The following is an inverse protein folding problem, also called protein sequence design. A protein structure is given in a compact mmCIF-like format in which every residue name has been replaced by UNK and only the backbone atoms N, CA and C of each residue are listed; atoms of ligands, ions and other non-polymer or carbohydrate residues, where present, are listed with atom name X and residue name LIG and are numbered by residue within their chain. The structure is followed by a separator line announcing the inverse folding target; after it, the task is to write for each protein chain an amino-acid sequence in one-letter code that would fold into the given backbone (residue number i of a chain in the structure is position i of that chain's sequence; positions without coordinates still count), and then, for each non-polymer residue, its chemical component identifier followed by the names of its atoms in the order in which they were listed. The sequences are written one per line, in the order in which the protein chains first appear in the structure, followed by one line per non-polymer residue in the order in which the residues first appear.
data_IF_733315875990
#
_entry.id   IF_733315875990
#
_cell.length_a   1.000
_cell.length_b   1.000
_cell.length_c   1.000
_cell.angle_alpha   90.00
_cell.angle_beta   90.00
_cell.angle_gamma   90.00
#
_symmetry.space_group_name_H-M   'P 1'
#
loop_
_entity.id
_entity.type
_entity.pdbx_description
1 polymer ?
#
# COMPACT_ATOMS: atom_id res chain seq x y z
N UNK A 1 1.22 39.29 -11.97
CA UNK A 1 1.93 38.36 -11.34
C UNK A 1 0.79 37.19 -11.12
N UNK A 2 0.65 36.46 -11.54
CA UNK A 2 -0.09 35.34 -10.96
C UNK A 2 0.49 33.97 -10.31
N UNK A 3 0.33 34.21 -9.02
CA UNK A 3 1.40 32.76 -8.27
C UNK A 3 0.15 31.97 -7.90
N UNK A 4 0.18 30.69 -8.37
CA UNK A 4 -0.59 29.40 -8.06
C UNK A 4 0.27 29.09 -6.54
N UNK A 5 -0.71 29.03 -5.19
CA UNK A 5 0.07 28.61 -3.94
C UNK A 5 -1.10 26.95 -4.33
N UNK A 6 -0.02 26.12 -4.83
CA UNK A 6 -0.64 24.19 -3.86
C UNK A 6 -0.49 24.66 -2.84
N UNK A 7 -1.51 23.56 -1.96
CA UNK A 7 -1.10 23.20 -0.62
C UNK A 7 -0.01 22.23 -0.56
N UNK A 8 0.60 22.40 0.41
CA UNK A 8 2.35 21.65 0.50
C UNK A 8 1.94 20.07 0.61
N UNK A 9 2.89 19.36 0.14
CA UNK A 9 3.00 17.51 -0.30
C UNK A 9 3.04 17.24 0.87
N UNK A 10 2.29 16.84 1.81
CA UNK A 10 2.02 16.48 3.43
C UNK A 10 2.30 14.96 3.16
N UNK A 11 1.96 14.01 2.41
CA UNK A 11 3.10 12.80 2.02
C UNK A 11 2.42 12.15 0.70
N UNK A 12 3.42 11.27 0.53
CA UNK A 12 3.94 10.77 -0.49
C UNK A 12 3.50 8.78 -0.51
N UNK A 13 3.44 7.98 -1.04
CA UNK A 13 3.73 6.51 -0.96
C UNK A 13 4.02 6.19 -2.47
N UNK A 14 5.33 5.10 -2.26
CA UNK A 14 5.89 5.02 -4.03
C UNK A 14 5.97 3.03 -3.96
N UNK A 15 6.15 2.62 -5.11
CA UNK A 15 6.05 1.35 -5.51
C UNK A 15 5.79 0.66 -6.79
N UNK A 16 6.25 -0.45 -7.37
CA UNK A 16 6.03 -1.29 -8.20
C UNK A 16 5.30 -2.64 -8.65
N UNK A 17 5.08 -3.58 -9.15
CA UNK A 17 4.56 -4.89 -9.23
C UNK A 17 5.97 -5.66 -9.54
N UNK A 18 5.49 -6.74 -8.23
CA UNK A 18 7.49 -7.53 -8.31
C UNK A 18 7.35 -8.26 -9.71
N UNK A 19 8.41 -8.48 -10.00
CA UNK A 19 8.93 -9.14 -11.23
C UNK A 19 8.62 -10.93 -10.63
N UNK A 20 7.65 -11.79 -11.54
CA UNK A 20 7.53 -13.06 -11.64
C UNK A 20 8.46 -13.66 -11.47
N UNK A 21 9.62 -13.33 -11.83
CA UNK A 21 10.75 -14.31 -11.81
C UNK A 21 11.45 -13.82 -10.55
N UNK A 22 10.54 -14.03 -9.02
CA UNK A 22 11.14 -13.75 -7.86
C UNK A 22 12.62 -13.03 -7.74
N UNK A 23 13.02 -11.86 -8.21
CA UNK A 23 13.89 -11.45 -8.22
C UNK A 23 14.48 -10.01 -6.93
N UNK A 24 13.40 -9.83 -7.41
CA UNK A 24 12.51 -9.27 -5.55
C UNK A 24 12.71 -9.88 -4.26
N UNK A 25 12.54 -11.05 -4.26
CA UNK A 25 13.10 -11.85 -2.60
C UNK A 25 14.20 -12.30 -3.26
N UNK A 26 15.50 -12.33 -4.27
CA UNK A 26 16.32 -12.67 -3.93
C UNK A 26 17.66 -12.31 -3.27
N UNK A 27 17.92 -13.28 -2.49
CA UNK A 27 18.91 -13.17 -0.70
C UNK A 27 18.14 -13.41 0.10
N UNK A 28 16.55 -13.79 0.06
CA UNK A 28 15.74 -13.89 1.19
C UNK A 28 16.47 -15.49 2.23
N UNK A 29 16.27 -15.33 3.48
CA UNK A 29 17.00 -16.05 3.73
C UNK A 29 15.85 -17.30 4.64
N UNK A 30 16.32 -18.69 4.16
CA UNK A 30 15.90 -19.54 4.41
C UNK A 30 14.80 -19.91 3.59
N UNK A 31 13.48 -20.94 3.44
CA UNK A 31 12.76 -20.90 2.62
C UNK A 31 11.65 -19.51 2.28
N UNK A 32 11.39 -18.95 1.22
CA UNK A 32 10.03 -18.12 0.73
C UNK A 32 9.26 -18.63 1.32
N UNK A 33 7.82 -18.36 2.03
CA UNK A 33 6.80 -18.65 2.68
C UNK A 33 6.24 -19.32 1.28
N UNK A 34 5.24 -20.29 0.93
CA UNK A 34 4.63 -21.14 -0.46
C UNK A 34 4.10 -20.25 -1.09
N UNK A 35 2.88 -19.46 -0.02
CA UNK A 35 2.06 -18.52 -0.83
C UNK A 35 2.45 -17.18 -1.29
N UNK A 36 3.75 -16.83 -1.01
CA UNK A 36 4.20 -15.12 -1.19
C UNK A 36 5.15 -15.61 -2.52
N UNK A 37 5.44 -16.90 -2.77
CA UNK A 37 6.91 -17.44 -4.12
C UNK A 37 5.29 -17.74 -4.94
N UNK A 38 4.20 -18.02 -4.81
CA UNK A 38 2.99 -18.75 -5.71
C UNK A 38 2.42 -16.97 -6.16
N UNK A 39 1.92 -16.31 -5.05
CA UNK A 39 1.70 -14.69 -5.87
C UNK A 39 2.26 -14.17 -6.11
N UNK A 40 3.78 -13.97 -6.27
CA UNK A 40 4.89 -13.63 -6.86
C UNK A 40 4.89 -14.12 -8.56
N UNK A 41 5.03 -15.06 -8.69
CA UNK A 41 4.79 -15.75 -10.13
C UNK A 41 3.26 -15.83 -10.40
N UNK A 42 2.58 -15.27 -9.99
CA UNK A 42 0.86 -14.96 -10.92
C UNK A 42 1.26 -13.50 -10.66
N UNK A 43 2.01 -12.94 -10.93
CA UNK A 43 1.86 -11.62 -10.63
C UNK A 43 1.16 -10.57 -9.82
N UNK A 44 0.59 -11.41 -8.47
CA UNK A 44 -0.37 -10.37 -7.44
C UNK A 44 0.46 -9.60 -6.37
N UNK A 45 2.04 -9.32 -6.66
CA UNK A 45 2.56 -8.68 -5.44
C UNK A 45 3.46 -7.45 -6.25
N UNK A 46 2.29 -6.50 -5.17
CA UNK A 46 2.51 -4.69 -5.22
C UNK A 46 4.27 -4.96 -4.35
N UNK A 47 5.33 -4.19 -4.58
CA UNK A 47 6.09 -3.59 -3.85
C UNK A 47 5.68 -2.03 -3.31
N UNK A 48 5.76 -1.76 -2.21
CA UNK A 48 6.32 -0.58 -1.85
C UNK A 48 7.91 -0.49 -1.09
N UNK A 49 7.78 0.79 -2.51
CA UNK A 49 9.78 0.82 -1.88
C UNK A 49 9.60 2.26 -0.95
N UNK A 50 8.85 2.71 -0.51
CA UNK A 50 9.20 4.13 0.39
C UNK A 50 7.56 4.71 0.70
N UNK A 51 7.80 5.61 1.56
CA UNK A 51 6.59 6.55 1.83
C UNK A 51 7.57 7.41 2.94
N UNK A 52 6.70 8.59 2.50
CA UNK A 52 7.08 9.97 3.19
C UNK A 52 5.84 10.98 3.92
N UNK A 53 5.85 11.05 5.04
CA UNK A 53 4.99 11.59 5.38
C UNK A 53 5.29 12.69 6.59
N UNK A 54 5.00 13.88 6.27
CA UNK A 54 5.54 15.21 6.98
C UNK A 54 5.08 15.64 8.53
N UNK A 55 6.27 15.01 9.07
CA UNK A 55 6.16 15.24 10.63
C UNK A 55 4.42 15.35 11.56
N UNK A 56 4.49 16.74 11.24
CA UNK A 56 2.68 17.73 11.78
C UNK A 56 1.49 16.58 11.55
N UNK A 57 1.98 15.25 10.50
CA UNK A 57 0.78 14.64 9.49
C UNK A 57 0.76 13.38 10.32
N UNK A 58 1.70 12.62 11.17
CA UNK A 58 2.61 11.85 11.50
C UNK A 58 1.16 10.71 11.85
N UNK A 59 0.78 11.34 12.98
CA UNK A 59 -0.76 10.83 14.00
C UNK A 59 -2.04 11.07 13.85
N UNK A 60 -2.40 11.27 11.91
CA UNK A 60 -3.70 11.70 11.77
C UNK A 60 -4.29 10.35 10.73
N UNK A 61 -3.62 8.91 10.68
CA UNK A 61 -3.49 7.83 9.87
C UNK A 61 -2.88 7.98 8.39
N UNK A 62 -2.72 8.81 7.80
CA UNK A 62 -1.79 9.18 6.77
C UNK A 62 -1.29 8.51 6.11
N UNK A 63 -0.58 7.68 6.72
CA UNK A 63 0.09 6.60 6.03
C UNK A 63 -0.85 5.21 5.66
N UNK A 64 -1.62 5.08 7.00
CA UNK A 64 -2.76 3.84 6.44
C UNK A 64 -3.43 4.33 4.88
N UNK A 65 -3.74 5.01 4.75
CA UNK A 65 -4.57 6.22 3.52
C UNK A 65 -3.91 5.78 2.23
N UNK A 66 -2.17 6.54 2.85
CA UNK A 66 -1.68 6.42 1.27
C UNK A 66 -1.22 4.66 1.04
N UNK A 67 -1.13 3.75 1.97
CA UNK A 67 -1.08 2.47 1.44
C UNK A 67 -2.53 2.32 0.92
N UNK A 68 -3.69 2.35 1.09
CA UNK A 68 -4.44 2.02 0.82
C UNK A 68 -4.68 2.77 -0.39
N UNK A 69 -4.35 3.77 -0.88
CA UNK A 69 -4.41 4.53 -1.76
C UNK A 69 -3.30 3.70 -3.01
N UNK A 70 -2.10 3.32 -2.24
CA UNK A 70 -1.46 2.94 -2.97
C UNK A 70 -1.72 1.29 -3.60
N UNK A 71 -2.16 0.49 -3.43
CA UNK A 71 -2.75 -0.48 -3.55
C UNK A 71 -3.99 -0.46 -3.96
N UNK A 72 -4.80 0.14 -3.94
CA UNK A 72 -6.02 0.10 -4.42
C UNK A 72 -6.37 0.50 -6.07
N UNK A 73 -6.89 0.00 -6.60
CA UNK A 73 -6.92 -0.40 -8.28
C UNK A 73 -6.26 -0.98 -8.79
N UNK A 74 -5.22 -1.98 -8.55
CA UNK A 74 -4.06 -2.98 -8.45
C UNK A 74 -4.74 -4.31 -8.09
N UNK A 75 -4.41 -5.25 -9.71
CA UNK A 75 -4.51 -6.88 -9.16
C UNK A 75 -3.70 -7.26 -8.62
N UNK A 76 -3.31 -6.47 -6.98
CA UNK A 76 -2.19 -6.60 -6.37
C UNK A 76 -2.92 -7.37 -5.25
N UNK A 77 -2.81 -8.89 -4.56
CA UNK A 77 -3.44 -9.25 -3.40
C UNK A 77 -2.24 -9.55 -2.72
N UNK A 78 -0.85 -8.92 -2.69
CA UNK A 78 0.46 -8.96 -1.53
C UNK A 78 0.59 -7.81 -1.72
N UNK A 79 1.03 -6.88 -0.55
CA UNK A 79 1.71 -5.77 -0.57
C UNK A 79 3.20 -6.17 0.09
N UNK A 80 4.23 -6.04 -0.53
CA UNK A 80 5.73 -6.13 0.32
C UNK A 80 6.41 -5.42 0.22
N UNK A 81 7.48 -5.15 0.94
CA UNK A 81 8.28 -4.18 1.53
C UNK A 81 9.64 -4.74 1.99
N UNK A 82 10.74 -4.19 1.85
CA UNK A 82 11.62 -4.48 2.30
C UNK A 82 12.20 -3.19 3.21
N UNK A 83 13.01 -3.11 4.19
CA UNK A 83 13.07 -2.28 5.53
C UNK A 83 14.09 -2.46 6.26
N UNK A 84 15.03 -1.79 6.34
CA UNK A 84 16.44 -1.68 7.49
C UNK A 84 15.79 -2.57 8.66
N UNK A 85 16.74 -3.43 8.76
CA UNK A 85 16.40 -4.16 10.27
C UNK A 85 17.11 -3.10 11.34
N UNK A 86 17.63 -2.58 11.19
CA UNK A 86 18.32 -1.50 12.22
C UNK A 86 17.24 -0.48 12.47
N UNK A 87 16.13 0.00 11.25
CA UNK A 87 15.40 1.12 11.84
C UNK A 87 13.99 0.44 12.31
N UNK A 88 14.23 0.42 13.90
CA UNK A 88 13.30 -0.13 14.48
C UNK A 88 12.04 0.61 14.42
N UNK A 89 12.06 1.63 14.39
CA UNK A 89 10.62 3.10 13.89
C UNK A 89 9.89 2.68 13.34
N UNK A 90 10.57 2.36 11.57
CA UNK A 90 10.10 2.13 10.91
C UNK A 90 9.28 0.71 10.50
N UNK A 91 9.91 -0.26 11.34
CA UNK A 91 9.35 -1.97 11.41
C UNK A 91 8.73 -1.65 12.52
N UNK A 92 8.30 -0.83 13.88
CA UNK A 92 7.07 -0.81 14.73
C UNK A 92 5.77 -0.29 13.83
N UNK A 93 5.95 0.65 12.89
CA UNK A 93 5.06 1.54 12.06
C UNK A 93 4.57 0.62 11.11
N UNK A 94 5.15 -0.10 10.11
CA UNK A 94 4.89 -1.27 9.71
C UNK A 94 3.93 -2.32 10.15
N UNK A 95 4.11 -2.88 11.30
CA UNK A 95 3.56 -3.66 12.42
C UNK A 95 2.12 -3.14 12.75
N UNK A 96 2.34 -2.04 13.28
CA UNK A 96 1.36 -1.83 13.95
C UNK A 96 -0.26 -1.09 12.37
N UNK A 97 0.69 -1.31 11.29
CA UNK A 97 -0.13 -1.37 10.10
C UNK A 97 -0.64 -2.48 9.74
N UNK A 98 -0.13 -3.62 10.76
CA UNK A 98 -0.78 -5.38 9.97
C UNK A 98 0.29 -5.97 9.52
N UNK A 99 1.65 -5.38 8.86
CA UNK A 99 2.07 -5.68 8.05
C UNK A 99 3.32 -6.95 9.08
N UNK A 100 3.04 -8.28 8.06
CA UNK A 100 3.22 -9.69 8.75
C UNK A 100 4.81 -9.43 8.56
N UNK A 101 6.16 -9.93 9.36
CA UNK A 101 7.28 -10.14 8.72
C UNK A 101 7.23 -11.63 8.96
N UNK A 102 7.86 -11.71 7.43
CA UNK A 102 8.16 -13.43 6.98
C UNK A 102 9.56 -13.20 7.15
N UNK A 103 10.52 -12.98 7.24
CA UNK A 103 11.66 -12.95 6.97
C UNK A 103 12.92 -12.06 7.07
N UNK A 104 14.23 -12.41 6.73
CA UNK A 104 15.17 -11.44 5.92
C UNK A 104 15.66 -11.53 4.67
N UNK A 105 16.10 -10.68 4.14
CA UNK A 105 16.92 -10.49 2.81
C UNK A 105 17.67 -9.78 2.82
N UNK A 106 19.02 -10.33 1.98
CA UNK A 106 20.62 -9.55 2.17
C UNK A 106 20.89 -9.25 0.96
N UNK A 107 21.13 -8.08 0.86
CA UNK A 107 21.26 -7.47 -0.76
C UNK A 107 22.79 -7.24 -1.18
N UNK A 108 23.67 -7.59 -1.14
CA UNK A 108 25.11 -7.18 -1.85
C UNK A 108 25.18 -5.86 -2.26
N UNK A 109 25.76 -5.11 -2.18
CA UNK A 109 27.60 -4.81 -1.55
C UNK A 109 26.82 -4.85 -0.36
N UNK A 110 25.87 -4.12 0.23
CA UNK A 110 25.66 -3.70 1.42
C UNK A 110 25.24 -4.39 2.78
N UNK A 111 25.77 -3.94 3.91
CA UNK A 111 25.81 -4.60 5.47
C UNK A 111 24.21 -5.07 5.43
N UNK A 112 23.33 -3.91 5.15
CA UNK A 112 22.18 -4.01 5.49
C UNK A 112 21.17 -4.93 5.20
N UNK A 113 20.93 -5.60 6.11
CA UNK A 113 20.05 -6.67 6.84
C UNK A 113 18.51 -6.33 6.63
N UNK A 114 17.79 -6.31 5.47
CA UNK A 114 16.52 -6.37 5.32
C UNK A 114 15.31 -6.87 5.86
N UNK A 115 14.77 -6.40 6.70
CA UNK A 115 13.42 -7.37 7.05
C UNK A 115 12.24 -7.14 5.41
N UNK A 116 11.59 -8.29 5.38
CA UNK A 116 11.13 -8.73 4.32
C UNK A 116 9.54 -8.56 5.30
N UNK A 117 8.53 -7.82 4.63
CA UNK A 117 7.31 -7.88 5.37
C UNK A 117 5.97 -7.87 4.85
N UNK A 118 5.03 -7.97 4.58
CA UNK A 118 4.08 -8.81 3.42
C UNK A 118 2.97 -8.17 4.11
N UNK A 119 1.72 -7.56 3.52
CA UNK A 119 0.51 -6.99 3.57
C UNK A 119 -0.29 -8.28 2.71
N UNK A 120 -1.46 -9.14 3.52
CA UNK A 120 -2.47 -9.35 2.36
C UNK A 120 -3.14 -8.50 1.99
N UNK A 121 -3.43 -7.98 1.00
CA UNK A 121 -4.65 -6.98 0.54
C UNK A 121 -5.59 -7.87 -0.05
N UNK A 122 -6.41 -7.88 1.07
CA UNK A 122 -7.99 -8.99 1.38
C UNK A 122 -8.78 -8.39 -0.28
N UNK A 123 -9.61 -8.73 -0.62
CA UNK A 123 -10.45 -8.13 -1.95
C UNK A 123 -11.39 -7.43 -1.26
N UNK A 124 -10.69 -6.43 -0.58
CA UNK A 124 -11.42 -5.05 0.55
C UNK A 124 -12.73 -4.24 -0.77
N UNK A 125 -12.56 -4.60 -2.00
CA UNK A 125 -13.40 -4.32 -2.71
C UNK A 125 -14.84 -4.93 -2.94
N UNK A 126 -15.18 -6.45 -2.01
CA UNK A 126 -16.82 -7.13 -2.07
C UNK A 126 -17.38 -6.27 -1.01
N UNK A 127 -16.55 -5.89 0.36
CA UNK A 127 -17.25 -5.67 1.59
C UNK A 127 -18.01 -4.37 2.03
N UNK A 128 -17.45 -3.21 0.92
CA UNK A 128 -17.25 -1.91 1.02
C UNK A 128 -18.92 -1.59 -0.09
N UNK A 129 -19.02 -2.30 -0.90
CA UNK A 129 -20.02 -2.52 -1.96
C UNK A 129 -21.43 -2.91 -1.89
N UNK A 130 -21.54 -2.72 0.00
CA UNK A 130 -23.29 -3.43 0.47
C UNK A 130 -23.78 -2.33 1.15
N UNK A 131 -24.30 -1.30 -0.15
CA UNK A 131 -25.74 -0.27 0.38
C UNK A 131 -25.16 0.60 1.09
N UNK A 132 -26.46 2.06 1.05
CA UNK A 132 -27.58 1.76 0.47
C UNK A 132 -28.21 2.97 -0.85
N UNK A 133 -29.06 2.23 -1.50
CA UNK A 133 -29.19 3.06 -2.31
C UNK A 133 -29.88 4.41 -1.92
N UNK A 134 -29.32 5.89 -2.88
CA UNK A 134 -29.99 6.94 -2.64
C UNK A 134 -30.41 7.24 -4.36
N UNK A 135 -31.71 7.33 -4.20
CA UNK A 135 -33.06 7.47 -5.36
C UNK A 135 -32.24 8.43 -6.15
N UNK A 136 -32.40 7.45 -7.56
CA UNK A 136 -32.66 8.01 -8.28
C UNK A 136 -34.01 8.29 -8.90
N UNK A 137 -34.92 8.74 -8.71
CA UNK A 137 -36.04 9.42 -10.09
C UNK A 137 -36.58 10.88 -10.29
N UNK A 138 -35.62 11.64 -11.11
CA UNK A 138 -36.70 12.56 -12.08
C UNK A 138 -37.66 13.07 -11.81
N UNK A 139 -38.07 14.39 -11.52
CA UNK A 139 -38.88 15.78 -12.36
C UNK A 139 -39.83 15.32 -12.88
N UNK A 140 -40.84 16.27 -12.03
CA UNK A 140 -42.09 16.97 -13.18
C UNK A 140 -42.01 18.09 -12.66
N UNK A 141 -41.93 19.51 -13.74
CA UNK A 141 -41.69 20.97 -13.65
C UNK A 141 -43.56 20.25 -13.83
N UNK A 142 -44.81 21.25 -13.14
CA UNK A 142 -45.72 21.64 -13.62
C UNK A 142 -46.15 22.73 -12.67
N UNK A 143 -45.73 24.45 -12.91
CA UNK A 143 -46.57 25.02 -14.01
C UNK A 143 -47.82 25.19 -13.65
N UNK A 144 -48.07 26.41 -12.27
CA UNK A 144 -49.36 27.04 -11.83
C UNK A 144 -48.76 28.55 -11.32
N UNK A 145 -48.83 29.44 -11.50
CA UNK A 145 -49.01 30.27 -11.51
C UNK A 145 -50.04 31.13 -12.07
N UNK A 146 -51.19 31.18 -10.91
CA UNK A 146 -52.34 32.49 -11.05
C UNK A 146 -52.30 33.08 -10.28
#
# INVERSE_FOLDING_TARGET
MLAAEAPGLVGCAFGYPVRRDGSWWSGFRGVLPREVGQLTASGQVFAMTGMVVHPSERNRGLAGRLQERLFAGRQATLGATLVDRANRAACAGFRSWGWQDIGVVYRPPGPTVLRALVLPLAERTAAQAGGPAHHARTQRLKENQR
#
